data_IF_021255818188
#
_entry.id   IF_021255818188
#
_cell.length_a   1.000
_cell.length_b   1.000
_cell.length_c   1.000
_cell.angle_alpha   90.00
_cell.angle_beta   90.00
_cell.angle_gamma   90.00
#
_symmetry.space_group_name_H-M   'P 1'
#
loop_
_entity.id
_entity.type
_entity.pdbx_description
1 polymer ?
#
# COMPACT_ATOMS: atom_id res chain seq x y z
N UNK A 1 -3.21 -7.71 0.36
CA UNK A 1 -3.08 -8.77 1.02
C UNK A 1 -2.78 -9.58 0.26
N UNK A 2 -2.39 -10.25 0.29
CA UNK A 2 -1.71 -11.56 -0.69
C UNK A 2 -3.00 -12.48 -0.97
N UNK A 3 -3.28 -13.26 -1.94
CA UNK A 3 -4.11 -14.09 -2.44
C UNK A 3 -3.26 -16.11 -1.81
N UNK A 4 -1.60 -16.11 -1.68
CA UNK A 4 -0.95 -16.90 -0.95
C UNK A 4 -0.82 -16.55 0.32
N UNK A 5 -1.77 -16.45 0.79
CA UNK A 5 -1.57 -16.02 2.37
C UNK A 5 -3.31 -16.98 2.98
N UNK A 6 -2.68 -17.77 4.43
CA UNK A 6 -3.57 -17.45 5.19
C UNK A 6 -4.61 -16.73 5.98
N UNK A 7 -4.09 -15.26 6.09
CA UNK A 7 -5.24 -14.30 6.48
C UNK A 7 -5.65 -13.22 5.65
N UNK A 8 -6.15 -13.94 4.09
CA UNK A 8 -7.04 -13.29 3.13
C UNK A 8 -8.27 -13.24 3.71
N UNK A 9 -8.77 -14.20 4.27
CA UNK A 9 -10.02 -14.28 4.30
C UNK A 9 -9.98 -13.38 6.22
N UNK A 10 -9.17 -13.06 6.43
CA UNK A 10 -9.52 -12.44 7.78
C UNK A 10 -9.89 -10.71 7.12
N UNK A 11 -8.53 -10.41 5.92
CA UNK A 11 -8.42 -8.98 5.50
C UNK A 11 -10.10 -8.86 5.09
N UNK A 12 -10.50 -9.86 3.85
CA UNK A 12 -12.07 -10.24 3.22
C UNK A 12 -12.98 -9.40 4.47
N UNK A 13 -13.31 -10.45 5.62
CA UNK A 13 -14.30 -9.97 6.58
C UNK A 13 -14.32 -8.81 7.10
N UNK A 14 -12.42 -8.31 7.67
CA UNK A 14 -12.59 -6.72 8.29
C UNK A 14 -13.31 -6.03 7.07
N UNK A 15 -12.81 -5.93 5.42
CA UNK A 15 -13.11 -5.27 4.84
C UNK A 15 -14.68 -5.01 4.81
N UNK A 16 -15.40 -6.11 4.57
CA UNK A 16 -17.12 -6.47 4.69
C UNK A 16 -17.79 -5.54 6.10
N UNK A 17 -17.10 -6.00 7.07
CA UNK A 17 -17.53 -5.33 8.41
C UNK A 17 -17.56 -3.84 8.32
N UNK A 18 -16.47 -3.33 7.83
CA UNK A 18 -15.85 -1.87 7.29
C UNK A 18 -16.98 -0.97 6.69
N UNK A 19 -16.96 -1.64 5.37
CA UNK A 19 -18.37 -1.38 4.80
C UNK A 19 -19.18 -1.07 5.52
N UNK A 20 -19.94 -2.37 6.08
CA UNK A 20 -21.31 -2.24 6.75
C UNK A 20 -21.52 -1.43 7.92
N UNK A 21 -20.06 -0.96 8.62
CA UNK A 21 -20.13 0.41 9.17
C UNK A 21 -20.03 1.62 8.77
N UNK A 22 -20.04 1.85 7.63
CA UNK A 22 -20.29 2.98 6.57
C UNK A 22 -18.80 3.84 6.61
N UNK A 23 -17.57 3.68 7.01
CA UNK A 23 -16.41 3.26 6.61
C UNK A 23 -15.48 2.80 5.41
N UNK A 24 -15.35 4.25 4.11
CA UNK A 24 -14.79 4.08 3.64
C UNK A 24 -13.70 2.77 3.30
N UNK A 25 -13.57 2.02 2.31
CA UNK A 25 -12.30 1.27 2.37
C UNK A 25 -11.92 0.44 0.91
N UNK A 26 -10.82 0.68 1.30
CA UNK A 26 -10.07 -0.28 0.38
C UNK A 26 -9.26 -1.34 0.50
N UNK A 27 -9.54 -2.38 -0.27
CA UNK A 27 -9.39 -4.26 -0.17
C UNK A 27 -8.66 -4.35 -1.10
N UNK A 28 -7.00 -4.55 -1.87
CA UNK A 28 -6.40 -5.02 -2.39
C UNK A 28 -5.90 -6.30 -2.54
N UNK A 29 -6.15 -7.45 -2.86
CA UNK A 29 -6.02 -8.29 -3.09
C UNK A 29 -4.88 -8.61 -4.07
N UNK A 30 -3.66 -8.79 -3.59
CA UNK A 30 -2.66 -8.92 -5.11
C UNK A 30 -2.43 -10.67 -5.41
N UNK A 31 -2.20 -11.16 -6.55
CA UNK A 31 -2.14 -12.65 -6.94
C UNK A 31 -0.86 -13.26 -6.46
N UNK A 32 -0.97 -14.24 -6.20
CA UNK A 32 0.45 -14.79 -5.78
C UNK A 32 1.27 -14.39 -4.66
N UNK A 33 1.15 -13.19 -4.14
CA UNK A 33 1.78 -12.68 -3.14
C UNK A 33 1.89 -13.27 -1.55
N UNK A 34 2.61 -13.80 -1.21
CA UNK A 34 2.86 -14.16 0.65
C UNK A 34 2.62 -13.30 1.22
N UNK A 35 2.11 -13.74 2.82
CA UNK A 35 2.23 -12.80 4.02
C UNK A 35 3.48 -11.66 3.91
N UNK A 36 3.01 -10.71 3.91
CA UNK A 36 3.86 -9.11 3.76
C UNK A 36 5.01 -9.25 2.94
N UNK A 37 4.61 -9.58 1.60
CA UNK A 37 5.34 -9.57 0.56
C UNK A 37 6.47 -8.54 0.57
N UNK A 38 5.84 -7.57 0.78
CA UNK A 38 6.52 -5.98 0.93
C UNK A 38 8.19 -5.64 1.33
N UNK A 39 8.21 -6.98 2.46
CA UNK A 39 9.24 -6.78 2.69
C UNK A 39 10.54 -7.14 1.76
N UNK A 40 9.87 -7.88 0.98
CA UNK A 40 10.90 -8.69 0.33
C UNK A 40 11.14 -7.11 -1.15
N UNK A 41 10.88 -5.91 -1.27
CA UNK A 41 10.98 -4.64 -2.09
C UNK A 41 11.94 -4.80 -2.70
N UNK A 42 13.43 -5.17 -2.33
CA UNK A 42 14.97 -5.14 -3.22
C UNK A 42 14.99 -6.45 -3.41
N UNK A 43 14.07 -7.12 -3.62
CA UNK A 43 14.36 -8.60 -4.73
C UNK A 43 12.95 -8.59 -5.23
N UNK A 44 11.74 -8.09 -4.77
CA UNK A 44 10.21 -8.67 -5.86
C UNK A 44 9.62 -7.28 -6.15
N UNK A 45 9.92 -7.21 -7.09
CA UNK A 45 9.20 -5.91 -7.79
C UNK A 45 7.42 -5.44 -7.48
N UNK A 46 6.87 -6.60 -6.80
CA UNK A 46 5.51 -6.54 -6.28
C UNK A 46 5.28 -6.02 -5.19
N UNK A 47 6.43 -6.27 -4.18
CA UNK A 47 6.97 -5.67 -3.27
C UNK A 47 7.04 -4.14 -2.79
N UNK A 48 8.06 -3.38 -4.05
CA UNK A 48 8.01 -2.34 -4.03
C UNK A 48 7.13 -1.55 -4.91
N UNK A 49 6.00 -1.81 -5.51
CA UNK A 49 4.54 -1.46 -6.27
C UNK A 49 3.78 -1.71 -4.92
N UNK A 50 3.45 -2.14 -3.68
CA UNK A 50 3.13 -2.36 -3.07
C UNK A 50 3.25 -1.11 -1.56
N UNK A 51 4.41 -0.94 -1.46
CA UNK A 51 4.88 0.27 -1.12
C UNK A 51 4.73 1.23 -1.44
N UNK A 52 4.62 1.55 -3.26
CA UNK A 52 4.01 2.62 -3.81
C UNK A 52 2.61 3.14 -3.56
N UNK A 53 2.16 2.09 -3.84
CA UNK A 53 0.79 2.19 -3.28
C UNK A 53 0.13 2.52 -1.78
N UNK A 54 0.81 1.68 -1.33
CA UNK A 54 0.22 2.43 0.46
C UNK A 54 0.70 4.14 0.11
N UNK A 55 1.99 4.27 -0.26
CA UNK A 55 2.42 5.91 -0.46
C UNK A 55 1.41 6.53 -0.92
N UNK A 56 0.67 6.51 -2.29
CA UNK A 56 -0.49 7.12 -2.70
C UNK A 56 -2.10 7.18 -1.84
N UNK A 57 -1.83 5.95 -1.45
CA UNK A 57 -2.90 6.18 -0.34
C UNK A 57 -2.82 7.35 0.52
N UNK A 58 -1.45 7.29 1.28
CA UNK A 58 -1.32 7.97 2.13
C UNK A 58 -1.42 9.78 1.83
N UNK A 59 -0.97 10.17 0.80
CA UNK A 59 -0.74 11.20 0.48
C UNK A 59 -2.08 11.70 -0.43
N UNK A 60 -3.59 11.31 -0.59
CA UNK A 60 -4.61 11.07 -0.93
C UNK A 60 -5.06 11.10 0.20
N UNK A 61 -5.07 10.97 1.15
CA UNK A 61 -6.18 10.95 2.50
C UNK A 61 -5.72 12.03 3.57
N UNK A 62 -4.21 12.30 3.40
CA UNK A 62 -3.49 13.31 4.57
C UNK A 62 -3.11 14.69 4.51
N UNK A 63 -3.36 15.06 3.00
CA UNK A 63 -3.15 16.36 2.56
C UNK A 63 -1.64 16.37 1.83
N UNK A 64 -0.38 15.20 2.37
CA UNK A 64 0.77 15.64 2.39
C UNK A 64 1.23 15.99 0.27
N UNK A 65 0.35 16.29 -0.27
CA UNK A 65 0.76 16.46 -1.59
C UNK A 65 0.91 18.06 -2.09
N UNK A 66 0.74 18.75 -0.45
CA UNK A 66 0.89 20.47 -0.70
C UNK A 66 2.28 20.61 -0.06
N UNK A 67 3.38 20.19 -0.39
CA UNK A 67 4.20 20.66 0.24
C UNK A 67 5.46 19.72 -0.95
N UNK A 68 5.67 20.85 -1.77
CA UNK A 68 7.15 20.58 -3.08
C UNK A 68 8.14 21.22 -1.77
N UNK A 69 8.92 20.70 -2.17
CA UNK A 69 10.17 21.65 -1.39
C UNK A 69 11.11 21.83 -2.38
N UNK A 70 10.84 23.48 -2.45
CA UNK A 70 11.75 23.67 -3.65
C UNK A 70 13.27 23.60 -3.39
N UNK A 71 14.02 22.95 -4.06
CA UNK A 71 15.47 23.14 -4.21
C UNK A 71 16.73 22.08 -3.70
N UNK A 72 16.47 20.99 -4.15
CA UNK A 72 18.26 20.42 -4.09
C UNK A 72 18.25 19.96 -5.16
N UNK A 73 19.16 21.29 -6.29
CA UNK A 73 20.15 20.73 -6.89
C UNK A 73 21.81 20.48 -6.36
N UNK A 74 21.56 19.27 -6.34
CA UNK A 74 23.38 18.70 -6.08
C UNK A 74 23.70 19.05 -7.38
N UNK A 75 24.53 19.52 -8.03
CA UNK A 75 25.78 19.12 -8.91
C UNK A 75 26.69 18.69 -8.09
N UNK A 76 26.62 16.87 -9.30
CA UNK A 76 27.98 16.11 -9.07
C UNK A 76 29.40 16.69 -9.80
N UNK A 77 30.08 16.41 -9.24
CA UNK A 77 31.73 17.01 -9.47
C UNK A 77 32.09 15.54 -9.65
#
# INVERSE_FOLDING_TARGET
VGTSEVLLDDSTRLAERAKSAGVEVVLEPWDDMIHVWQLMAAMLPEGQQAIDRIGEFIREHTGAARGVVPGATTEAH
#
